data_IF_411470178311
#
_entry.id   IF_411470178311
#
_cell.length_a   1.000
_cell.length_b   1.000
_cell.length_c   1.000
_cell.angle_alpha   90.00
_cell.angle_beta   90.00
_cell.angle_gamma   90.00
#
_symmetry.space_group_name_H-M   'P 1'
#
loop_
_entity.id
_entity.type
_entity.pdbx_description
1 polymer ?
#
# COMPACT_ATOMS: atom_id res chain seq x y z
N UNK A 1 3.45 2.09 20.63
CA UNK A 1 4.52 0.66 20.29
C UNK A 1 2.89 0.03 20.08
N UNK A 2 2.06 -0.83 20.90
CA UNK A 2 1.28 -1.34 20.91
C UNK A 2 0.21 -0.98 19.76
N UNK A 3 0.38 0.52 19.83
CA UNK A 3 -0.91 1.06 18.75
C UNK A 3 -0.40 0.70 17.15
N UNK A 4 0.80 0.95 17.44
CA UNK A 4 1.56 0.69 15.51
C UNK A 4 0.96 -0.28 15.42
N UNK A 5 1.40 -1.37 16.06
CA UNK A 5 1.34 -2.60 15.68
C UNK A 5 -0.05 -3.44 15.55
N UNK A 6 -0.77 -2.91 16.18
CA UNK A 6 -2.45 -2.72 16.03
C UNK A 6 -3.44 -2.16 14.96
N UNK A 7 -2.52 -0.98 14.88
CA UNK A 7 -3.03 -0.34 13.34
C UNK A 7 -2.67 -1.18 12.32
N UNK A 8 -1.28 -1.09 11.91
CA UNK A 8 -1.07 -2.34 10.85
C UNK A 8 -1.13 -3.18 10.96
N UNK A 9 -1.46 -3.78 11.33
CA UNK A 9 -2.84 -5.69 11.62
C UNK A 9 -4.04 -5.06 11.15
N UNK A 10 -4.75 -3.95 11.92
CA UNK A 10 -6.32 -3.80 11.17
C UNK A 10 -6.17 -3.00 9.70
N UNK A 11 -5.14 -2.52 9.32
CA UNK A 11 -4.30 -1.98 7.95
C UNK A 11 -4.59 -3.62 7.01
N UNK A 12 -3.55 -4.36 7.24
CA UNK A 12 -3.41 -5.36 6.39
C UNK A 12 -4.64 -6.29 6.33
N UNK A 13 -5.65 -6.55 7.46
CA UNK A 13 -6.43 -7.39 7.78
C UNK A 13 -7.45 -7.17 6.59
N UNK A 14 -7.70 -5.70 6.24
CA UNK A 14 -8.13 -5.96 5.10
C UNK A 14 -8.21 -6.71 3.73
N UNK A 15 -7.10 -7.04 3.34
CA UNK A 15 -6.84 -8.02 2.50
C UNK A 15 -7.93 -9.26 3.11
N UNK A 16 -7.84 -9.39 3.88
CA UNK A 16 -8.54 -10.64 4.68
C UNK A 16 -10.37 -10.62 4.37
N UNK A 17 -10.56 -9.90 4.21
CA UNK A 17 -11.81 -8.93 3.67
C UNK A 17 -11.64 -8.87 2.46
N UNK A 18 -10.77 -8.53 1.24
CA UNK A 18 -10.60 -9.07 0.35
C UNK A 18 -10.95 -10.20 -0.33
N UNK A 19 -10.13 -11.30 0.40
CA UNK A 19 -10.54 -12.51 -0.04
C UNK A 19 -12.34 -13.00 0.71
N UNK A 20 -12.45 -12.57 1.45
CA UNK A 20 -13.92 -12.84 1.66
C UNK A 20 -14.45 -12.46 0.93
N UNK A 21 -14.32 -11.22 -0.05
CA UNK A 21 -15.22 -10.73 -0.92
C UNK A 21 -15.19 -11.73 -2.37
N UNK A 22 -13.68 -12.20 -2.22
CA UNK A 22 -13.46 -12.89 -3.93
C UNK A 22 -14.61 -13.59 -5.00
N UNK A 23 -15.10 -14.50 -3.59
CA UNK A 23 -16.19 -15.39 -3.98
C UNK A 23 -17.84 -14.88 -4.62
N UNK A 24 -17.64 -13.55 -4.48
CA UNK A 24 -18.89 -12.75 -4.94
C UNK A 24 -18.43 -11.66 -5.75
N UNK A 25 -17.53 -11.03 -6.01
CA UNK A 25 -17.11 -9.42 -6.50
C UNK A 25 -15.89 -9.74 -7.03
N UNK A 26 -15.12 -10.98 -6.99
CA UNK A 26 -13.78 -11.41 -7.81
C UNK A 26 -14.22 -11.69 -9.42
N UNK A 27 -15.38 -12.33 -9.36
CA UNK A 27 -15.87 -12.40 -10.92
C UNK A 27 -15.79 -11.46 -11.96
N UNK A 28 -16.23 -9.91 -11.51
CA UNK A 28 -16.00 -8.65 -12.63
C UNK A 28 -14.57 -8.53 -12.43
N UNK A 29 -13.98 -8.39 -13.51
CA UNK A 29 -12.74 -8.10 -13.56
C UNK A 29 -12.79 -6.43 -13.38
N UNK A 30 -14.02 -6.27 -14.02
CA UNK A 30 -14.24 -4.43 -14.29
C UNK A 30 -14.28 -3.48 -12.91
N UNK A 31 -15.04 -4.52 -12.07
CA UNK A 31 -15.29 -4.26 -10.47
C UNK A 31 -13.65 -3.92 -9.93
N UNK A 32 -13.38 -5.00 -9.60
CA UNK A 32 -11.96 -4.92 -9.43
C UNK A 32 -11.05 -4.23 -9.75
N UNK A 33 -10.84 -3.45 -10.70
CA UNK A 33 -9.98 -2.66 -11.50
C UNK A 33 -10.64 -0.98 -11.19
N UNK A 34 -12.13 -0.81 -11.21
CA UNK A 34 -12.00 -0.28 -10.95
C UNK A 34 -12.58 0.37 -9.18
N UNK A 35 -12.41 -0.26 -8.41
CA UNK A 35 -11.79 -0.69 -6.89
C UNK A 35 -10.09 0.19 -6.71
N UNK A 36 -9.47 -0.57 -7.60
CA UNK A 36 -8.19 -0.50 -7.26
C UNK A 36 -7.88 0.89 -8.05
N UNK A 37 -8.46 1.16 -8.81
CA UNK A 37 -7.90 2.50 -9.57
C UNK A 37 -8.89 3.90 -8.36
N UNK A 38 -9.78 3.25 -7.66
CA UNK A 38 -9.65 4.45 -6.87
C UNK A 38 -9.51 4.24 -5.68
N UNK A 39 -8.60 3.22 -5.31
CA UNK A 39 -7.33 3.34 -4.14
C UNK A 39 -6.13 3.51 -4.70
N UNK A 40 -5.67 3.38 -5.91
CA UNK A 40 -4.26 4.35 -6.19
C UNK A 40 -4.41 5.35 -6.27
N UNK A 41 -5.85 6.41 -6.38
CA UNK A 41 -5.82 7.20 -6.60
C UNK A 41 -5.84 7.87 -4.78
N UNK A 42 -6.02 7.49 -4.28
CA UNK A 42 -5.94 7.47 -2.52
C UNK A 42 -4.58 7.67 -2.01
N UNK A 43 -4.02 6.84 -2.43
CA UNK A 43 -2.41 6.50 -1.93
C UNK A 43 -1.69 7.66 -2.35
N UNK A 44 -2.27 7.96 -3.95
CA UNK A 44 -1.25 8.77 -4.48
C UNK A 44 -1.65 10.06 -3.82
N UNK A 45 -2.79 10.61 -3.25
CA UNK A 45 -3.30 11.99 -2.51
C UNK A 45 -2.51 11.80 -1.11
N UNK A 46 -2.02 10.28 -0.99
CA UNK A 46 -1.82 10.69 0.88
C UNK A 46 -0.40 10.21 0.32
N UNK A 47 0.19 10.36 -0.65
CA UNK A 47 1.63 10.11 -0.68
C UNK A 47 2.24 11.45 -0.97
N UNK A 48 1.59 12.30 -1.30
CA UNK A 48 1.54 14.31 -1.53
C UNK A 48 1.31 14.98 -0.80
N UNK A 49 -0.05 14.64 0.22
CA UNK A 49 -0.24 15.63 1.32
C UNK A 49 0.77 15.13 2.72
N UNK A 50 0.70 13.49 2.71
CA UNK A 50 1.13 13.48 3.96
C UNK A 50 2.70 12.89 4.33
N UNK A 51 3.77 12.31 3.08
CA UNK A 51 4.37 11.77 3.04
C UNK A 51 5.56 12.92 2.56
N UNK A 52 5.51 13.70 1.71
CA UNK A 52 6.07 14.90 1.04
C UNK A 52 5.48 15.71 1.16
N UNK A 53 5.28 16.83 2.42
CA UNK A 53 4.84 17.88 2.52
C UNK A 53 5.88 18.89 2.10
N UNK A 54 5.61 20.43 1.31
CA UNK A 54 6.15 20.95 1.25
C UNK A 54 7.32 21.62 1.60
N UNK A 55 7.59 21.76 3.23
CA UNK A 55 8.15 21.80 4.29
C UNK A 55 9.10 20.62 4.50
N UNK A 56 9.32 18.93 4.12
CA UNK A 56 9.91 18.49 3.92
C UNK A 56 10.83 18.35 2.90
N UNK A 57 10.67 19.26 1.68
CA UNK A 57 11.53 19.72 0.85
C UNK A 57 12.18 20.74 0.72
N UNK A 58 11.85 21.18 1.74
CA UNK A 58 13.18 22.57 2.25
C UNK A 58 14.44 21.86 3.04
N UNK A 59 14.24 20.79 3.45
CA UNK A 59 15.42 20.09 4.57
C UNK A 59 16.66 19.52 3.44
N UNK A 60 15.91 19.76 1.93
CA UNK A 60 17.62 19.56 1.21
C UNK A 60 17.51 18.19 0.71
N UNK A 61 18.77 18.03 -0.17
CA UNK A 61 18.67 16.90 -1.07
C UNK A 61 19.19 15.60 -0.46
N UNK A 62 18.98 15.52 0.74
CA UNK A 62 18.70 14.36 1.48
C UNK A 62 17.34 13.30 1.50
N UNK A 63 16.21 14.55 1.76
CA UNK A 63 15.18 13.93 1.37
C UNK A 63 14.40 13.06 -0.19
N UNK A 64 15.19 14.00 -1.11
CA UNK A 64 14.75 13.53 -2.52
C UNK A 64 15.96 12.28 -3.09
N UNK A 65 17.10 12.61 -2.12
CA UNK A 65 18.15 10.91 -2.48
C UNK A 65 17.52 10.06 -1.30
N UNK A 66 16.85 9.99 -0.59
CA UNK A 66 15.82 9.00 -0.06
C UNK A 66 15.09 8.62 -0.49
N UNK A 67 14.25 9.40 -1.00
CA UNK A 67 12.71 8.86 -2.22
C UNK A 67 13.23 8.17 -3.48
N UNK A 68 13.91 8.78 -3.65
CA UNK A 68 14.77 7.75 -5.06
C UNK A 68 15.63 6.56 -4.95
N UNK A 69 15.94 6.18 -3.19
CA UNK A 69 16.46 5.28 -3.10
C UNK A 69 15.24 4.27 -2.69
N UNK A 70 13.92 4.71 -2.00
CA UNK A 70 13.09 3.79 -1.78
C UNK A 70 12.18 3.60 -3.18
N UNK A 71 12.38 4.19 -4.41
CA UNK A 71 11.98 4.01 -5.48
C UNK A 71 12.56 2.78 -6.07
N UNK A 72 13.90 3.02 -6.51
CA UNK A 72 14.78 2.10 -6.70
C UNK A 72 14.88 1.10 -5.92
N UNK A 73 14.40 0.95 -4.38
CA UNK A 73 14.85 -0.55 -3.88
C UNK A 73 13.38 -1.02 -3.96
N UNK A 74 11.88 -0.62 -4.11
CA UNK A 74 10.83 -0.89 -4.63
C UNK A 74 11.26 -1.97 -6.17
N UNK A 75 11.84 -0.94 -7.41
CA UNK A 75 11.87 -1.73 -8.77
C UNK A 75 12.83 -2.33 -8.36
N UNK A 76 14.32 -2.90 -7.84
CA UNK A 76 14.89 -4.13 -7.78
C UNK A 76 13.93 -4.99 -7.11
N UNK A 77 13.41 -5.10 -5.73
CA UNK A 77 12.33 -6.04 -5.49
C UNK A 77 11.65 -6.55 -6.44
N UNK A 78 10.59 -5.68 -7.27
CA UNK A 78 9.45 -6.10 -8.09
C UNK A 78 10.72 -6.76 -9.12
N UNK A 79 11.80 -6.25 -9.49
CA UNK A 79 12.07 -7.37 -10.76
C UNK A 79 12.73 -8.77 -9.62
N UNK A 80 12.80 -9.04 -8.74
CA UNK A 80 13.30 -10.14 -8.13
C UNK A 80 12.09 -11.24 -8.15
N UNK A 81 11.09 -10.21 -7.70
CA UNK A 81 8.97 -11.10 -7.69
C UNK A 81 9.18 -11.60 -9.31
N UNK A 82 9.32 -10.84 -10.44
CA UNK A 82 8.79 -11.30 -11.47
C UNK A 82 9.49 -12.36 -12.05
N UNK A 83 10.86 -12.51 -11.99
CA UNK A 83 11.72 -13.69 -12.28
C UNK A 83 11.53 -14.98 -11.55
N UNK A 84 10.31 -15.09 -10.27
CA UNK A 84 9.59 -16.00 -10.04
C UNK A 84 8.63 -16.57 -10.39
N UNK A 85 8.47 -16.17 -11.79
CA UNK A 85 6.96 -16.39 -12.88
C UNK A 85 5.51 -16.32 -11.65
N UNK A 86 4.71 -16.87 -12.58
CA UNK A 86 3.26 -16.22 -12.49
C UNK A 86 2.76 -17.23 -11.30
N UNK A 87 3.79 -17.75 -10.29
CA UNK A 87 3.01 -18.57 -9.36
C UNK A 87 2.20 -18.24 -7.86
N UNK A 88 1.51 -19.07 -7.99
CA UNK A 88 0.66 -17.96 -6.11
C UNK A 88 1.80 -17.90 -5.22
N UNK A 89 2.99 -17.73 -5.06
CA UNK A 89 4.19 -17.94 -4.37
C UNK A 89 4.48 -16.29 -5.32
N UNK A 90 4.73 -16.06 -6.30
CA UNK A 90 5.07 -14.35 -6.65
C UNK A 90 3.59 -13.61 -6.49
N UNK A 91 2.65 -14.02 -6.97
CA UNK A 91 1.28 -13.27 -6.55
C UNK A 91 1.73 -12.66 -4.86
N UNK A 92 1.89 -13.85 -3.74
CA UNK A 92 2.33 -13.03 -2.51
C UNK A 92 3.72 -12.38 -2.49
N UNK A 93 4.33 -12.61 -2.59
CA UNK A 93 5.14 -11.50 -2.67
C UNK A 93 5.33 -10.80 -3.03
N UNK A 94 4.70 -10.21 -4.50
CA UNK A 94 4.21 -8.58 -4.67
C UNK A 94 3.51 -8.46 -4.02
N UNK A 95 2.36 -9.04 -3.60
CA UNK A 95 1.43 -8.26 -2.42
C UNK A 95 2.21 -7.89 -1.13
N UNK A 96 3.36 -8.80 -0.42
CA UNK A 96 4.00 -8.27 0.31
C UNK A 96 5.07 -7.09 0.07
N UNK A 97 5.78 -7.14 -1.18
CA UNK A 97 6.12 -6.06 -1.48
C UNK A 97 5.59 -4.81 -1.72
N UNK A 98 3.86 -4.60 -1.71
CA UNK A 98 3.13 -3.77 -2.00
C UNK A 98 3.06 -3.38 0.31
N UNK A 99 2.42 -4.03 0.63
CA UNK A 99 2.13 -3.86 1.76
C UNK A 99 3.25 -3.23 2.90
N UNK A 100 4.32 -3.81 2.68
CA UNK A 100 5.20 -3.89 4.14
C UNK A 100 5.57 -2.20 3.70
N UNK A 101 5.67 -1.19 2.99
CA UNK A 101 5.82 0.00 2.87
C UNK A 101 4.49 1.00 3.11
N UNK A 102 3.85 0.70 2.91
CA UNK A 102 2.40 1.42 3.28
C UNK A 102 1.93 1.06 5.00
N UNK A 103 2.56 -0.21 5.48
CA UNK A 103 2.20 -0.57 6.95
C UNK A 103 3.64 -0.01 7.83
N UNK A 104 4.45 0.05 7.23
CA UNK A 104 5.63 0.76 8.02
C UNK A 104 5.44 2.63 7.83
N UNK A 105 4.77 3.40 6.79
CA UNK A 105 4.20 4.45 6.49
C UNK A 105 3.06 4.64 7.52
N UNK A 106 2.76 4.04 7.97
CA UNK A 106 1.44 4.02 9.46
C UNK A 106 1.56 4.37 10.47
N UNK A 107 2.77 3.14 10.70
CA UNK A 107 4.07 3.41 12.04
C UNK A 107 4.55 4.65 12.23
N UNK A 108 5.15 5.00 10.81
CA UNK A 108 5.93 6.11 11.26
C UNK A 108 5.07 7.85 11.45
N UNK A 109 3.88 7.65 10.61
CA UNK A 109 3.01 8.89 10.78
C UNK A 109 2.52 8.83 12.23
N UNK A 110 1.84 7.51 12.84
CA UNK A 110 1.96 7.53 14.31
C UNK A 110 2.67 8.23 15.63
N UNK A 111 4.20 8.07 14.79
CA UNK A 111 5.11 8.24 15.51
C UNK A 111 5.47 9.82 15.80
N UNK A 112 5.44 10.53 14.25
CA UNK A 112 5.57 11.61 13.96
C UNK A 112 4.57 12.51 14.26
N UNK A 113 2.99 12.16 14.22
CA UNK A 113 2.03 13.18 14.20
C UNK A 113 1.25 12.93 15.75
N UNK A 114 1.56 11.72 16.22
CA UNK A 114 1.26 11.35 17.67
C UNK A 114 -0.16 10.60 17.81
N UNK A 115 -0.93 10.50 16.22
CA UNK A 115 -2.11 10.33 16.07
C UNK A 115 -1.82 9.75 14.67
N UNK A 116 -3.20 8.45 14.30
CA UNK A 116 -2.96 8.01 13.40
C UNK A 116 -3.76 9.14 11.68
N UNK A 117 -2.87 9.18 10.85
CA UNK A 117 -3.84 9.63 9.90
C UNK A 117 -4.74 9.07 9.29
N UNK A 118 -6.43 9.57 9.61
CA UNK A 118 -7.63 8.69 8.78
C UNK A 118 -7.56 8.63 7.45
N UNK A 119 -6.75 9.52 6.97
CA UNK A 119 -7.05 9.92 5.53
C UNK A 119 -6.04 9.07 4.96
N UNK A 120 -4.86 8.47 5.26
CA UNK A 120 -3.74 7.87 4.95
C UNK A 120 -4.14 5.99 5.43
N UNK A 121 -4.73 5.71 6.43
CA UNK A 121 -5.43 4.73 7.18
C UNK A 121 -6.21 4.12 5.46
N UNK A 122 -7.45 5.16 5.71
CA UNK A 122 -8.67 4.67 4.96
C UNK A 122 -8.29 4.64 3.55
N UNK A 123 -7.28 5.39 2.89
CA UNK A 123 -6.28 4.86 1.93
C UNK A 123 -5.87 3.47 1.50
N UNK A 124 -5.04 2.79 2.43
CA UNK A 124 -4.15 1.47 2.66
C UNK A 124 -5.28 0.77 2.29
N UNK A 125 -6.73 0.52 3.63
CA UNK A 125 -8.06 -0.01 3.51
C UNK A 125 -8.67 -0.54 2.38
N UNK A 126 -8.65 1.23 1.29
CA UNK A 126 -9.29 1.20 0.38
C UNK A 126 -8.87 0.05 -1.04
N UNK A 127 -7.19 0.63 -0.47
CA UNK A 127 -6.40 -0.16 -1.81
C UNK A 127 -6.41 -1.39 -1.27
N UNK A 128 -5.69 -1.96 -0.47
CA UNK A 128 -6.04 -3.32 -0.22
C UNK A 128 -6.79 -4.41 -0.02
N UNK A 129 -8.41 -3.65 0.39
CA UNK A 129 -9.41 -4.53 -0.31
C UNK A 129 -9.23 -5.48 -1.65
N UNK A 130 -9.41 -4.10 -2.74
CA UNK A 130 -9.36 -4.59 -4.00
C UNK A 130 -8.10 -5.59 -4.00
N UNK A 131 -7.18 -5.48 -3.94
CA UNK A 131 -5.55 -6.23 -4.05
C UNK A 131 -5.78 -7.39 -3.24
N UNK A 132 -6.56 -7.93 -2.25
CA UNK A 132 -6.46 -9.18 -1.73
C UNK A 132 -7.22 -10.19 -2.21
N UNK A 133 -8.86 -9.02 -2.63
CA UNK A 133 -9.62 -9.57 -3.78
C UNK A 133 -8.95 -10.53 -5.11
N UNK A 134 -8.34 -9.09 -5.84
CA UNK A 134 -8.01 -9.72 -7.12
C UNK A 134 -6.50 -10.77 -6.92
N UNK A 135 -5.91 -11.09 -5.70
CA UNK A 135 -5.32 -11.50 -5.53
C UNK A 135 -5.11 -13.32 -5.11
N UNK A 136 -6.51 -13.05 -4.71
CA UNK A 136 -7.27 -14.60 -3.91
C UNK A 136 -8.22 -14.88 -5.30
N UNK A 137 -8.49 -14.08 -6.23
CA UNK A 137 -9.19 -14.74 -7.51
C UNK A 137 -8.25 -15.51 -8.28
N UNK A 138 -7.17 -14.68 -8.40
CA UNK A 138 -6.16 -15.49 -9.56
C UNK A 138 -4.73 -16.06 -8.73
N UNK A 139 -4.91 -16.13 -7.73
CA UNK A 139 -4.52 -17.28 -6.72
C UNK A 139 -5.34 -18.99 -7.03
N UNK A 140 -6.78 -18.64 -6.65
CA UNK A 140 -7.79 -19.76 -7.26
C UNK A 140 -7.73 -20.16 -8.60
N UNK A 141 -7.76 -18.83 -9.15
CA UNK A 141 -7.54 -19.50 -10.87
C UNK A 141 -6.21 -20.46 -11.16
N UNK A 142 -5.40 -19.84 -10.21
CA UNK A 142 -3.60 -21.34 -10.15
C UNK A 142 -3.57 -22.13 -9.74
N UNK A 143 -5.07 -22.48 -8.79
CA UNK A 143 -5.39 -23.72 -8.20
C UNK A 143 -4.90 -23.56 -6.51
N UNK A 144 -4.23 -22.68 -6.20
CA UNK A 144 -4.10 -22.70 -4.93
C UNK A 144 -5.05 -22.66 -3.95
N UNK A 145 -5.25 -23.99 -2.71
CA UNK A 145 -6.08 -24.20 -2.06
C UNK A 145 -6.30 -23.12 -0.76
N UNK A 146 -7.47 -23.03 -0.91
CA UNK A 146 -8.16 -21.98 0.00
C UNK A 146 -7.64 -21.79 1.48
N UNK A 147 -7.33 -22.90 1.75
CA UNK A 147 -6.53 -22.82 3.44
C UNK A 147 -5.29 -22.27 3.28
N UNK A 148 -4.48 -22.36 2.00
CA UNK A 148 -3.31 -21.62 1.85
C UNK A 148 -2.98 -20.11 1.18
N UNK A 149 -4.19 -19.72 0.16
CA UNK A 149 -4.49 -18.40 0.29
C UNK A 149 -4.74 -17.37 1.71
N UNK A 150 -5.36 -18.07 2.55
CA UNK A 150 -5.64 -17.58 4.12
C UNK A 150 -4.46 -17.55 5.07
N UNK A 151 -3.67 -18.43 4.84
CA UNK A 151 -2.32 -18.38 5.59
C UNK A 151 -1.38 -17.89 5.11
N UNK A 152 -1.59 -17.30 3.54
CA UNK A 152 -0.09 -16.30 3.13
C UNK A 152 -1.09 -14.66 3.32
N UNK A 153 -2.30 -14.61 3.63
CA UNK A 153 -2.72 -13.24 3.77
C UNK A 153 -2.71 -13.34 5.25
N UNK A 154 -2.80 -14.29 6.00
CA UNK A 154 -2.52 -13.93 7.49
C UNK A 154 -1.33 -13.71 7.62
N UNK A 155 -0.37 -14.54 7.19
CA UNK A 155 0.97 -14.54 7.54
C UNK A 155 1.39 -12.88 6.75
N UNK A 156 1.01 -12.35 5.58
CA UNK A 156 1.40 -11.13 5.08
C UNK A 156 0.26 -9.85 6.00
N UNK A 157 -0.44 -10.23 6.66
CA UNK A 157 -1.03 -9.31 7.66
C UNK A 157 -0.44 -8.99 9.01
N UNK A 158 0.23 -9.91 9.33
CA UNK A 158 1.26 -10.09 10.38
C UNK A 158 2.50 -9.34 10.20
N UNK A 159 3.11 -9.59 9.01
CA UNK A 159 4.36 -8.64 8.45
C UNK A 159 4.07 -7.47 8.57
N UNK A 160 3.23 -6.91 7.53
CA UNK A 160 2.86 -5.32 7.64
C UNK A 160 2.36 -4.72 9.28
N UNK A 161 1.57 -5.97 10.15
CA UNK A 161 1.98 -5.26 11.35
C UNK A 161 3.30 -4.95 12.28
N UNK A 162 4.26 -5.95 11.92
CA UNK A 162 5.32 -5.62 11.84
C UNK A 162 6.35 -4.72 11.43
N UNK A 163 5.71 -4.75 10.27
CA UNK A 163 6.52 -3.34 9.94
C UNK A 163 5.98 -2.15 10.18
N UNK A 164 4.80 -1.91 10.46
CA UNK A 164 3.98 -0.67 10.91
C UNK A 164 5.07 -0.79 12.14
N UNK A 165 5.13 -1.70 13.26
CA UNK A 165 5.92 -1.77 14.29
C UNK A 165 7.12 -1.00 14.27
N UNK A 166 7.88 -1.38 12.92
CA UNK A 166 9.49 -1.06 12.45
C UNK A 166 9.32 0.58 12.63
N UNK A 167 8.13 0.89 11.36
CA UNK A 167 8.29 2.68 11.39
C UNK A 167 7.98 3.54 12.44
N UNK A 168 7.17 2.81 13.23
CA UNK A 168 7.12 3.58 14.97
C UNK A 168 8.27 3.72 15.32
N UNK A 169 9.07 2.77 15.77
CA UNK A 169 10.39 2.49 16.22
C UNK A 169 11.95 3.81 15.75
N UNK A 170 11.35 3.45 14.29
CA UNK A 170 12.83 3.92 13.66
C UNK A 170 12.21 6.08 13.39
N UNK A 171 10.95 6.15 13.55
CA UNK A 171 10.75 7.54 13.66
C UNK A 171 11.15 8.30 15.27
N UNK A 172 10.93 7.37 16.01
CA UNK A 172 11.09 7.41 17.98
C UNK A 172 12.23 7.52 18.08
N UNK A 173 13.14 7.08 16.94
CA UNK A 173 14.87 7.16 17.25
C UNK A 173 15.29 9.10 16.80
N UNK A 174 14.52 9.51 16.17
CA UNK A 174 14.52 10.65 15.79
C UNK A 174 13.46 11.88 14.42
N UNK A 175 13.18 12.78 14.83
CA UNK A 175 12.50 13.30 13.82
C UNK A 175 13.24 13.92 12.22
N UNK A 176 14.26 13.91 11.96
CA UNK A 176 14.80 13.89 11.20
C UNK A 176 15.11 12.54 10.42
N UNK A 177 15.18 11.40 11.58
CA UNK A 177 15.34 10.03 10.75
C UNK A 177 14.07 9.41 10.27
N UNK A 178 12.69 10.03 10.84
CA UNK A 178 11.33 9.58 10.47
C UNK A 178 10.97 9.96 8.97
N UNK A 179 12.08 11.83 8.87
CA UNK A 179 11.23 12.56 8.11
C UNK A 179 12.17 11.14 6.61
N UNK A 180 13.51 11.33 6.76
CA UNK A 180 14.02 10.27 6.02
C UNK A 180 13.50 9.10 5.76
N UNK A 181 13.31 8.20 6.40
CA UNK A 181 12.55 6.75 6.61
C UNK A 181 10.91 7.32 5.44
N UNK A 182 10.43 8.19 5.82
CA UNK A 182 8.98 8.75 5.15
C UNK A 182 9.17 9.21 3.75
N UNK A 183 10.23 10.07 3.55
CA UNK A 183 10.82 10.07 2.19
C UNK A 183 10.80 8.26 1.14
N UNK A 184 11.83 7.28 1.97
CA UNK A 184 11.80 6.45 1.47
C UNK A 184 10.61 5.51 0.94
N UNK A 185 10.17 5.42 1.82
CA UNK A 185 8.60 4.69 1.81
C UNK A 185 8.08 5.41 1.15
N UNK A 186 7.48 6.66 0.73
CA UNK A 186 7.23 7.50 -0.19
C UNK A 186 7.43 6.99 -1.41
N UNK A 187 8.86 7.25 -1.76
CA UNK A 187 9.09 6.26 -2.61
C UNK A 187 9.32 5.35 -3.43
N UNK A 188 9.03 4.53 -2.26
CA UNK A 188 8.31 3.08 -2.79
C UNK A 188 7.13 2.76 -3.08
N UNK A 189 6.16 3.58 -2.14
CA UNK A 189 4.85 3.81 -2.48
C UNK A 189 4.53 3.86 -3.96
N UNK A 190 4.94 5.59 -4.52
CA UNK A 190 4.84 6.08 -5.55
C UNK A 190 5.16 4.76 -6.82
N UNK A 191 6.26 4.36 -6.75
CA UNK A 191 7.00 3.38 -7.77
C UNK A 191 6.11 1.97 -7.83
N UNK A 192 5.83 1.30 -6.38
CA UNK A 192 4.54 0.66 -6.79
C UNK A 192 3.03 0.63 -7.65
N UNK A 193 2.68 2.20 -7.13
CA UNK A 193 1.52 2.62 -7.77
C UNK A 193 1.71 2.45 -9.37
N UNK A 194 2.65 3.19 -9.75
CA UNK A 194 3.35 3.51 -11.34
C UNK A 194 3.56 1.67 -11.74
N UNK A 195 4.09 0.88 -11.33
CA UNK A 195 4.52 -0.69 -11.91
C UNK A 195 3.36 -1.55 -11.38
N UNK A 196 2.49 -1.38 -10.66
CA UNK A 196 1.72 -2.36 -10.16
C UNK A 196 0.34 -1.82 -10.64
N UNK A 197 -0.24 -1.38 -9.26
CA UNK A 197 -1.95 -0.72 -9.28
C UNK A 197 -2.57 -0.15 -10.56
N UNK A 198 -1.91 1.25 -10.98
CA UNK A 198 -1.93 2.19 -12.07
C UNK A 198 -2.32 1.31 -13.31
N UNK A 199 -1.36 0.50 -13.45
CA UNK A 199 -1.83 -0.48 -14.88
C UNK A 199 -2.60 -1.48 -14.63
N UNK A 200 -2.81 -2.18 -13.67
CA UNK A 200 -3.65 -3.40 -13.78
C UNK A 200 -5.06 -2.97 -13.36
N UNK A 201 -5.49 -1.69 -12.67
CA UNK A 201 -6.44 -0.97 -12.78
C UNK A 201 -7.18 -0.58 -14.31
N UNK A 202 -6.02 -0.14 -15.05
CA UNK A 202 -6.65 0.41 -16.42
C UNK A 202 -6.74 -1.06 -17.23
N UNK A 203 -5.96 -2.32 -17.14
CA UNK A 203 -6.05 -3.92 -17.95
C UNK A 203 -7.15 -3.92 -17.39
N UNK A 204 -8.04 -4.26 -16.45
CA UNK A 204 -9.23 -4.40 -15.61
C UNK A 204 -10.36 -3.97 -15.88
N UNK A 205 -10.00 -2.41 -15.97
CA UNK A 205 -11.60 -1.52 -16.34
C UNK A 205 -11.50 -0.65 -17.31
N UNK A 206 -9.95 -0.54 -17.95
CA UNK A 206 -10.15 0.14 -19.14
C UNK A 206 -9.68 2.03 -18.92
N UNK A 207 -10.54 2.79 -19.81
CA UNK A 207 -10.16 4.32 -19.53
C UNK A 207 -10.79 4.97 -17.81
N UNK A 208 -11.89 4.21 -17.85
CA UNK A 208 -12.80 4.68 -17.00
C UNK A 208 -11.99 4.66 -15.24
N UNK A 209 -11.37 3.66 -15.58
CA UNK A 209 -9.80 3.74 -14.55
C UNK A 209 -9.63 4.86 -13.83
N UNK A 210 -9.10 5.49 -14.88
CA UNK A 210 -8.47 7.07 -14.70
C UNK A 210 -9.12 8.46 -13.93
N UNK A 211 -10.64 8.12 -14.30
CA UNK A 211 -11.62 8.80 -13.73
C UNK A 211 -11.74 8.41 -12.39
N UNK A 212 -11.54 7.02 -11.88
CA UNK A 212 -12.07 6.80 -10.59
C UNK A 212 -10.65 6.97 -9.53
N UNK A 213 -9.04 6.82 -10.08
CA UNK A 213 -8.13 6.94 -9.51
C UNK A 213 -8.21 8.77 -9.40
N UNK A 214 -8.87 9.65 -10.38
CA UNK A 214 -9.10 11.31 -9.62
C UNK A 214 -10.06 11.31 -8.74
N UNK A 215 -11.02 10.44 -9.21
CA UNK A 215 -11.95 10.38 -7.73
C UNK A 215 -11.25 10.43 -6.53
N UNK A 216 -10.95 9.05 -6.36
CA UNK A 216 -10.00 8.40 -4.79
C UNK A 216 -9.07 9.53 -4.30
N UNK A 217 -7.98 9.90 -5.39
CA UNK A 217 -7.04 11.63 -5.43
C UNK A 217 -8.33 12.65 -4.34
N UNK A 218 -9.11 12.89 -5.11
CA UNK A 218 -10.31 14.09 -4.62
C UNK A 218 -10.86 13.62 -3.13
N UNK A 219 -11.18 12.31 -2.78
CA UNK A 219 -11.84 12.26 -1.39
C UNK A 219 -10.43 12.21 -0.55
N UNK A 220 -9.71 11.63 -0.94
CA UNK A 220 -8.27 11.09 -0.04
C UNK A 220 -7.91 12.83 0.23
N UNK A 221 -7.70 13.47 -0.18
CA UNK A 221 -7.21 14.89 -0.36
C UNK A 221 -7.80 15.92 0.66
N UNK A 222 -9.35 15.95 0.08
CA UNK A 222 -10.65 16.50 1.24
C UNK A 222 -10.41 15.87 2.63
N UNK A 223 -9.82 14.13 2.63
CA UNK A 223 -9.99 13.84 4.02
C UNK A 223 -8.88 14.29 4.68
N UNK A 224 -7.38 14.32 3.89
CA UNK A 224 -6.42 14.99 4.65
C UNK A 224 -6.26 16.19 4.83
N UNK A 225 -7.06 17.15 4.22
CA UNK A 225 -7.09 18.63 4.80
C UNK A 225 -8.40 18.87 5.72
N UNK A 226 -8.78 18.19 6.28
CA UNK A 226 -9.97 18.04 7.85
C UNK A 226 -9.19 17.68 8.68
N UNK A 227 -8.09 17.04 8.66
CA UNK A 227 -7.03 16.80 9.77
C UNK A 227 -5.80 18.01 10.30
#
# INVERSE_FOLDING_TARGET
MTAALLWGLLAAGSLLVGQLLASRLGRSRRTVGLMMAFGAGTLVSAVGYELIPEENLELGWEIGAAFLLGALAYYAGARLVDRGGSSGVALFLGALLDGIPESFILGLGLALGGEISLAFLAAVLLSNIPEGLAGTADMRAGGVPERRITTMWTGLTLVCGLASLAGYLVADSGSHTGEIASAFAGGAVLTMLADSMVPESYERAGRVAGLLTVLGFLVAGVLSSLQ
#
